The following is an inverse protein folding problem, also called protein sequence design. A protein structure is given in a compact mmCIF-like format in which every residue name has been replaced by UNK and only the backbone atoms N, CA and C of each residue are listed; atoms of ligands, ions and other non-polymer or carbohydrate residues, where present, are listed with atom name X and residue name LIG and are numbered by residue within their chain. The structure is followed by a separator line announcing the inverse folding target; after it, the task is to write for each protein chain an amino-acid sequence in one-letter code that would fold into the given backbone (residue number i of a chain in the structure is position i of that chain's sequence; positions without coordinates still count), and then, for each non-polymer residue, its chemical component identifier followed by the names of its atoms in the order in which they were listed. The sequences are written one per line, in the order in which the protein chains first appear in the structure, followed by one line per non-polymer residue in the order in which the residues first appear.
data_IF_351919117145
#
_entry.id   IF_351919117145
#
_cell.length_a   1.000
_cell.length_b   1.000
_cell.length_c   1.000
_cell.angle_alpha   90.00
_cell.angle_beta   90.00
_cell.angle_gamma   90.00
#
_symmetry.space_group_name_H-M   'P 1'
#
loop_
_entity.id
_entity.type
_entity.pdbx_description
1 polymer ?
#
# COMPACT_ATOMS: atom_id res chain seq x y z
N UNK A 1 0.76 -10.72 4.02
CA UNK A 1 -0.20 -9.62 4.32
C UNK A 1 -1.54 -9.54 3.92
N UNK A 2 -2.21 -8.79 4.70
CA UNK A 2 -3.41 -8.64 4.68
C UNK A 2 -4.48 -8.14 5.55
N UNK A 3 -5.24 -6.80 5.49
CA UNK A 3 -5.98 -6.51 6.17
C UNK A 3 -7.08 -5.97 5.68
N UNK A 4 -8.07 -5.80 6.30
CA UNK A 4 -9.72 -5.18 5.21
C UNK A 4 -10.32 -4.60 6.60
N UNK A 5 -10.91 -3.86 6.10
CA UNK A 5 -12.09 -2.00 6.74
C UNK A 5 -13.00 -2.22 5.96
N UNK A 6 -14.52 -2.72 6.77
CA UNK A 6 -15.54 -2.50 5.88
C UNK A 6 -15.69 -3.32 4.38
N UNK A 7 -14.92 -4.66 4.70
CA UNK A 7 -15.65 -5.28 3.38
C UNK A 7 -14.69 -4.96 2.20
N UNK A 8 -13.62 -3.88 2.32
CA UNK A 8 -12.23 -3.94 1.42
C UNK A 8 -11.28 -4.42 2.09
N UNK A 9 -11.04 -4.92 1.51
CA UNK A 9 -9.45 -5.81 1.33
C UNK A 9 -8.13 -5.48 0.49
N UNK A 10 -6.76 -5.45 1.70
CA UNK A 10 -5.60 -4.79 0.78
C UNK A 10 -4.92 -5.71 1.15
N UNK A 11 -4.10 -6.82 0.18
CA UNK A 11 -3.59 -7.89 0.28
C UNK A 11 -1.88 -7.19 -0.54
N UNK A 12 -0.81 -7.97 0.01
CA UNK A 12 0.61 -7.59 -0.03
C UNK A 12 1.28 -8.93 -0.36
N UNK A 13 2.31 -8.70 -1.47
CA UNK A 13 3.12 -10.26 -1.88
C UNK A 13 4.18 -9.25 -0.55
N UNK A 14 5.58 -10.37 -0.72
CA UNK A 14 6.62 -9.63 0.04
C UNK A 14 7.20 -8.69 -0.65
N UNK A 15 7.73 -8.13 0.58
CA UNK A 15 8.55 -7.04 -0.09
C UNK A 15 10.07 -7.00 -0.38
N UNK A 16 10.31 -6.71 -1.67
CA UNK A 16 11.47 -6.79 -2.22
C UNK A 16 12.63 -5.76 -2.19
N UNK A 17 13.81 -6.39 -2.25
CA UNK A 17 14.94 -5.34 -2.39
C UNK A 17 15.20 -5.86 -3.86
N UNK A 18 15.61 -4.63 -4.57
CA UNK A 18 16.00 -5.14 -6.06
C UNK A 18 17.51 -3.91 -6.14
N UNK A 19 18.32 -5.18 -6.62
CA UNK A 19 20.01 -4.47 -6.42
C UNK A 19 20.55 -4.15 -5.83
N UNK A 20 21.76 -3.19 -5.37
CA UNK A 20 22.44 -2.22 -5.15
C UNK A 20 22.16 -0.97 -4.50
N UNK A 21 21.04 -0.44 -4.98
CA UNK A 21 20.76 1.36 -4.86
C UNK A 21 19.39 1.16 -3.80
N UNK A 22 19.06 0.47 -3.15
CA UNK A 22 18.34 0.30 -1.63
C UNK A 22 16.79 0.52 -2.49
N UNK A 23 16.54 -0.07 -3.64
CA UNK A 23 15.18 -0.10 -4.07
C UNK A 23 14.73 -0.93 -3.70
N UNK A 24 13.33 -0.78 -3.31
CA UNK A 24 12.10 -1.30 -2.43
C UNK A 24 10.90 -1.38 -3.09
N UNK A 25 10.25 -2.61 -3.38
CA UNK A 25 8.96 -2.88 -4.28
C UNK A 25 8.06 -3.52 -3.05
N UNK A 26 6.84 -3.23 -3.42
CA UNK A 26 5.59 -4.32 -2.66
C UNK A 26 4.82 -3.99 -4.13
N UNK A 27 4.49 -5.09 -4.21
CA UNK A 27 2.51 -5.55 -4.98
C UNK A 27 2.11 -6.02 -3.82
N UNK A 28 0.45 -5.24 -4.47
CA UNK A 28 -0.23 -5.31 -3.76
C UNK A 28 -1.57 -5.53 -4.52
N UNK A 29 -2.73 -6.17 -4.08
CA UNK A 29 -4.11 -6.08 -4.75
C UNK A 29 -5.33 -5.40 -3.45
N UNK A 30 -6.67 -5.02 -4.20
CA UNK A 30 -7.24 -4.31 -3.39
C UNK A 30 -8.60 -5.36 -3.84
N UNK A 31 -9.50 -5.28 -3.07
CA UNK A 31 -10.32 -6.12 -3.27
C UNK A 31 -11.59 -5.46 -2.88
N UNK A 32 -12.77 -4.82 -3.59
CA UNK A 32 -13.89 -4.20 -2.89
C UNK A 32 -15.18 -5.23 -2.83
N UNK A 33 -15.60 -5.62 -1.54
CA UNK A 33 -17.01 -6.30 -1.44
C UNK A 33 -17.77 -6.04 -1.05
N UNK A 34 -17.30 -4.43 -0.58
CA UNK A 34 -18.50 -3.58 -0.06
C UNK A 34 -19.57 -2.89 -1.90
N UNK A 35 -20.84 -2.97 -1.36
CA UNK A 35 -21.94 -2.70 -2.50
C UNK A 35 -21.86 -1.42 -3.03
N UNK A 36 -21.11 -0.38 -2.38
CA UNK A 36 -20.85 0.77 -3.11
C UNK A 36 -19.29 0.97 -3.61
N UNK A 37 -19.34 2.09 -4.79
CA UNK A 37 -17.61 1.61 -5.52
C UNK A 37 -16.87 2.26 -4.33
N UNK A 38 -15.33 1.73 -4.41
CA UNK A 38 -14.33 2.58 -4.08
C UNK A 38 -13.46 3.32 -4.78
N UNK A 39 -13.16 4.11 -4.04
CA UNK A 39 -12.53 4.97 -4.98
C UNK A 39 -10.66 5.55 -3.75
N UNK A 40 -9.82 5.19 -5.00
CA UNK A 40 -8.86 5.18 -4.46
C UNK A 40 -7.99 6.68 -4.32
N UNK A 41 -7.99 7.49 -3.34
CA UNK A 41 -7.61 8.77 -3.49
C UNK A 41 -6.00 8.79 -3.24
N UNK A 42 -5.12 8.01 -2.46
CA UNK A 42 -4.05 8.07 -2.70
C UNK A 42 -3.50 6.50 -1.88
N UNK A 43 -2.05 6.19 -2.50
CA UNK A 43 -1.62 4.83 -1.42
C UNK A 43 -0.25 5.96 -1.43
N UNK A 44 0.43 5.52 0.31
CA UNK A 44 1.87 6.18 0.83
C UNK A 44 2.11 4.69 1.29
N UNK A 45 3.33 4.91 1.54
CA UNK A 45 4.02 4.31 2.05
C UNK A 45 4.95 4.76 3.08
N UNK A 46 5.37 4.26 4.65
CA UNK A 46 5.96 4.59 5.92
C UNK A 46 6.90 3.78 6.46
N UNK A 47 8.15 3.93 6.59
CA UNK A 47 8.92 3.20 7.61
C UNK A 47 8.73 3.50 8.70
N UNK A 48 8.77 2.23 9.34
CA UNK A 48 9.08 2.11 10.56
C UNK A 48 9.76 1.89 11.82
N UNK A 49 11.26 2.54 10.99
CA UNK A 49 11.86 2.59 12.53
C UNK A 49 11.83 4.08 13.14
N UNK A 50 12.07 3.96 14.35
CA UNK A 50 11.99 4.94 15.17
C UNK A 50 10.56 5.55 15.26
N UNK A 51 9.70 5.54 14.75
CA UNK A 51 8.24 5.64 14.47
C UNK A 51 7.93 5.59 13.25
N UNK A 52 6.88 6.16 13.23
CA UNK A 52 5.77 5.81 11.14
C UNK A 52 6.84 7.54 10.64
N UNK A 53 7.16 7.18 9.94
CA UNK A 53 7.98 8.32 8.72
C UNK A 53 8.08 7.87 7.47
N UNK A 54 6.85 8.63 7.39
CA UNK A 54 6.45 8.52 4.93
C UNK A 54 7.89 9.02 4.92
N UNK A 55 8.05 7.82 3.48
CA UNK A 55 8.80 7.69 2.68
C UNK A 55 8.21 8.50 1.38
N UNK A 56 8.86 10.05 0.93
CA UNK A 56 8.47 10.89 -0.22
C UNK A 56 8.58 10.80 -1.24
N UNK A 57 9.64 10.10 -1.52
CA UNK A 57 9.75 9.56 -2.57
C UNK A 57 9.22 8.48 -3.48
N UNK A 58 8.50 7.60 -2.78
CA UNK A 58 7.60 6.03 -3.14
C UNK A 58 6.66 6.88 -4.35
N UNK A 59 6.55 6.22 -5.39
CA UNK A 59 5.99 6.30 -6.74
C UNK A 59 5.19 4.57 -6.47
N UNK A 60 3.89 4.71 -7.01
CA UNK A 60 2.91 3.76 -6.97
C UNK A 60 1.88 3.93 -8.82
N UNK A 61 2.18 2.52 -8.93
CA UNK A 61 1.04 2.02 -10.20
C UNK A 61 -0.85 1.43 -10.06
N UNK A 62 -1.10 1.69 -10.31
CA UNK A 62 -2.63 0.74 -9.74
C UNK A 62 -3.30 0.69 -11.42
N UNK A 63 -4.10 -0.03 -11.36
CA UNK A 63 -4.51 -0.81 -12.72
C UNK A 63 -5.52 0.30 -13.50
N UNK A 64 -6.83 0.66 -11.56
CA UNK A 64 -7.89 1.89 -11.85
C UNK A 64 -8.06 2.36 -10.40
N UNK A 65 -8.10 3.17 -10.21
CA UNK A 65 -8.88 4.18 -8.79
C UNK A 65 -9.81 3.89 -8.20
N UNK A 66 -10.92 3.10 -9.04
CA UNK A 66 -12.14 3.11 -9.07
C UNK A 66 -12.66 1.75 -8.79
N UNK A 67 -13.06 0.79 -8.05
CA UNK A 67 -13.50 -0.76 -7.91
C UNK A 67 -14.83 -0.85 -7.58
N UNK A 68 -15.98 -1.28 -8.45
CA UNK A 68 -17.41 -1.95 -8.20
C UNK A 68 -17.23 -3.03 -7.28
N UNK A 69 -18.25 -3.58 -6.84
CA UNK A 69 -18.26 -5.17 -5.97
C UNK A 69 -17.77 -5.56 -6.57
N UNK A 70 -17.18 -6.33 -5.48
CA UNK A 70 -16.42 -7.65 -6.30
C UNK A 70 -15.71 -7.74 -7.00
N UNK A 71 -14.89 -6.40 -7.34
CA UNK A 71 -13.68 -6.37 -8.28
C UNK A 71 -12.75 -5.95 -7.68
N UNK A 72 -11.24 -6.67 -8.43
CA UNK A 72 -10.16 -5.93 -8.18
C UNK A 72 -9.05 -5.56 -8.73
N UNK A 73 -8.27 -4.74 -8.10
CA UNK A 73 -7.22 -3.88 -8.62
C UNK A 73 -6.04 -4.12 -7.90
N UNK A 74 -4.83 -4.45 -9.17
CA UNK A 74 -3.80 -4.70 -8.64
C UNK A 74 -2.81 -3.57 -8.94
N UNK A 75 -2.09 -3.31 -8.00
CA UNK A 75 -1.06 -1.95 -7.50
C UNK A 75 0.42 -2.64 -7.57
N UNK A 76 1.17 -1.35 -8.10
CA UNK A 76 2.88 -1.82 -7.06
C UNK A 76 2.94 -0.80 -6.60
N UNK A 77 4.17 -0.68 -5.74
CA UNK A 77 4.69 0.33 -5.11
C UNK A 77 6.12 0.22 -5.12
N UNK A 78 6.72 0.95 -5.25
CA UNK A 78 8.20 1.95 -5.13
C UNK A 78 9.12 2.40 -4.96
N UNK A 79 10.10 2.49 -3.85
CA UNK A 79 10.73 3.26 -3.58
C UNK A 79 12.27 3.20 -2.74
N UNK A 80 13.00 4.63 -2.93
CA UNK A 80 14.74 4.66 -2.48
C UNK A 80 14.43 4.66 -0.86
N UNK A 81 15.42 3.89 -0.24
CA UNK A 81 15.44 4.02 1.31
C UNK A 81 16.73 4.61 1.52
N UNK A 82 17.61 5.57 2.10
CA UNK A 82 18.96 5.45 2.91
C UNK A 82 19.13 4.01 3.96
N UNK A 83 20.47 3.47 3.63
CA UNK A 83 20.79 2.40 4.99
C UNK A 83 20.67 3.47 6.31
N UNK A 84 20.40 4.22 6.80
CA UNK A 84 20.22 5.31 7.84
C UNK A 84 18.57 5.22 8.31
N UNK A 85 17.75 4.88 7.66
CA UNK A 85 16.40 5.03 7.12
C UNK A 85 16.08 3.67 7.32
N UNK A 86 16.95 2.85 6.88
CA UNK A 86 16.51 1.51 6.98
C UNK A 86 15.74 0.49 7.61
N UNK A 87 14.43 -0.69 7.54
CA UNK A 87 14.13 -0.92 8.32
C UNK A 87 13.04 -2.31 7.95
N UNK A 88 13.37 -3.03 8.45
CA UNK A 88 12.75 -4.39 8.50
C UNK A 88 11.11 -4.41 7.94
N UNK A 89 10.28 -3.18 8.50
CA UNK A 89 8.74 -2.95 8.58
C UNK A 89 8.61 -1.87 7.88
N UNK A 90 7.37 -2.16 7.36
CA UNK A 90 6.98 -0.68 6.89
C UNK A 90 5.31 -0.77 6.42
N UNK A 91 4.79 0.28 6.46
CA UNK A 91 3.25 0.44 6.02
C UNK A 91 2.92 0.73 4.99
N UNK A 92 2.07 0.20 4.64
CA UNK A 92 1.65 0.35 3.47
C UNK A 92 -0.16 1.60 3.23
N UNK A 93 -0.59 2.27 2.94
CA UNK A 93 -1.69 2.74 3.17
C UNK A 93 -2.36 3.79 2.44
N UNK A 94 -3.52 2.71 2.11
CA UNK A 94 -4.39 3.22 0.98
C UNK A 94 -5.88 3.88 1.76
N UNK A 95 -5.85 5.44 1.20
CA UNK A 95 -7.07 5.70 1.35
C UNK A 95 -8.21 6.22 0.02
N UNK A 96 -9.35 6.05 1.18
CA UNK A 96 -10.46 5.92 0.11
C UNK A 96 -10.71 7.76 -0.06
N UNK A 97 -10.98 8.32 -1.23
CA UNK A 97 -11.42 9.50 -1.65
C UNK A 97 -12.74 10.05 -1.49
N UNK A 98 -13.73 9.20 -0.99
CA UNK A 98 -15.25 9.13 -1.03
C UNK A 98 -15.60 8.28 0.15
N UNK A 99 -17.21 8.62 0.29
CA UNK A 99 -18.21 7.93 1.40
C UNK A 99 -17.53 8.02 2.51
N UNK A 100 -17.13 6.61 2.61
CA UNK A 100 -16.34 6.44 4.31
C UNK A 100 -15.02 6.59 4.57
N UNK A 101 -14.74 7.32 3.94
CA UNK A 101 -13.08 7.44 3.79
C UNK A 101 -12.19 6.54 4.73
N UNK A 102 -12.28 5.28 4.07
CA UNK A 102 -11.79 4.31 4.66
C UNK A 102 -10.09 4.44 4.22
N UNK A 103 -9.82 3.83 5.84
CA UNK A 103 -8.01 3.93 5.89
C UNK A 103 -7.52 2.46 5.83
N UNK A 104 -6.62 1.97 5.04
CA UNK A 104 -6.10 0.89 4.62
C UNK A 104 -4.80 0.58 5.21
N UNK A 105 -4.79 0.10 6.38
CA UNK A 105 -2.91 0.57 6.22
C UNK A 105 -2.59 -1.04 6.91
N UNK A 106 -1.46 -1.37 6.31
CA UNK A 106 -1.22 -2.72 5.99
C UNK A 106 0.32 -2.63 6.19
N UNK A 107 0.94 -3.71 7.07
CA UNK A 107 2.54 -3.77 7.43
C UNK A 107 2.59 -4.97 6.52
N UNK A 108 3.90 -4.33 6.42
CA UNK A 108 4.52 -5.48 5.32
C UNK A 108 6.00 -5.89 5.77
N UNK A 109 6.85 -6.44 5.29
CA UNK A 109 7.99 -7.16 6.01
C UNK A 109 8.50 -7.94 4.80
N UNK A 110 10.08 -7.65 5.49
CA UNK A 110 10.98 -8.71 3.98
C UNK A 110 11.03 -10.20 4.72
#
# INVERSE_FOLDING_TARGET
ARVEENLVFLRSDRICKIGRDGLITVNFSIKNRYRQRFHIESVKVYSMKGGKVEIDNAQYHIDRFSMQFDEVVNGALAFKIKDEDYSTEYTVEVIESAGKKRKLELKVSF
#
